data_IF_475965594373
#
_entry.id   IF_475965594373
#
_cell.length_a   1.000
_cell.length_b   1.000
_cell.length_c   1.000
_cell.angle_alpha   90.00
_cell.angle_beta   90.00
_cell.angle_gamma   90.00
#
_symmetry.space_group_name_H-M   'P 1'
#
loop_
_entity.id
_entity.type
_entity.pdbx_description
1 polymer ?
#
# COMPACT_ATOMS: atom_id res chain seq x y z
N UNK A 1 -12.06 8.56 16.26
CA UNK A 1 -10.77 7.60 14.63
C UNK A 1 -11.35 7.94 13.61
N UNK A 2 -10.63 8.24 12.43
CA UNK A 2 -11.23 8.59 10.98
C UNK A 2 -10.49 7.04 10.21
N UNK A 3 -11.23 6.81 9.44
CA UNK A 3 -11.20 5.70 8.65
C UNK A 3 -10.92 6.59 6.82
N UNK A 4 -9.69 6.25 6.68
CA UNK A 4 -9.49 6.83 4.95
C UNK A 4 -9.17 5.50 3.94
N UNK A 5 -9.53 6.58 2.65
CA UNK A 5 -8.96 5.07 1.87
C UNK A 5 -8.21 6.28 0.65
N UNK A 6 -7.00 5.89 0.23
CA UNK A 6 -6.07 6.05 -0.78
C UNK A 6 -5.60 5.60 -1.66
N UNK A 7 -6.32 5.85 -3.11
CA UNK A 7 -6.04 4.68 -4.27
C UNK A 7 -5.55 5.78 -5.46
N UNK A 8 -4.80 5.18 -6.20
CA UNK A 8 -4.54 5.94 -7.83
C UNK A 8 -5.25 4.27 -8.92
N UNK A 9 -6.06 5.44 -9.49
CA UNK A 9 -6.45 4.49 -10.50
C UNK A 9 -6.50 5.27 -11.94
N UNK A 10 -6.53 4.50 -13.00
CA UNK A 10 -7.24 5.28 -14.49
C UNK A 10 -8.42 5.27 -14.45
N UNK A 11 -9.42 5.79 -15.82
CA UNK A 11 -10.37 6.02 -15.75
C UNK A 11 -11.25 5.29 -15.77
N UNK A 12 -10.66 3.78 -16.23
CA UNK A 12 -11.98 2.72 -16.40
C UNK A 12 -11.41 2.01 -14.86
N UNK A 13 -10.75 2.85 -13.83
CA UNK A 13 -11.13 2.40 -11.88
C UNK A 13 -10.15 1.09 -11.52
N UNK A 14 -9.27 0.74 -12.83
CA UNK A 14 -7.85 0.07 -13.01
C UNK A 14 -6.81 0.53 -11.88
N UNK A 15 -6.45 -0.11 -10.76
CA UNK A 15 -5.49 -0.01 -9.33
C UNK A 15 -4.19 -0.83 -10.20
N UNK A 16 -4.32 -2.16 -10.82
CA UNK A 16 -2.87 -2.97 -10.48
C UNK A 16 -3.56 -3.86 -11.51
N UNK A 17 -2.14 -4.66 -12.14
CA UNK A 17 -1.99 -5.84 -12.79
C UNK A 17 -0.81 -6.47 -12.76
N UNK A 18 -1.35 -7.65 -12.49
CA UNK A 18 -0.08 -8.88 -12.71
C UNK A 18 0.66 -8.46 -11.05
N UNK A 19 -0.17 -8.22 -9.97
CA UNK A 19 0.41 -8.03 -8.46
C UNK A 19 1.60 -6.42 -8.52
N UNK A 20 1.22 -5.66 -10.08
CA UNK A 20 2.36 -4.09 -9.85
C UNK A 20 1.29 -2.73 -10.30
N UNK A 21 1.59 -1.98 -9.74
CA UNK A 21 0.97 -1.10 -10.92
C UNK A 21 1.48 -0.97 -12.29
N UNK A 22 0.22 -0.61 -13.09
CA UNK A 22 0.86 -1.02 -14.50
C UNK A 22 1.53 0.32 -15.07
N UNK A 23 1.90 1.86 -14.52
CA UNK A 23 1.94 2.71 -14.90
C UNK A 23 3.12 2.96 -13.79
N UNK A 24 4.37 3.57 -13.84
CA UNK A 24 5.49 4.07 -13.72
C UNK A 24 5.37 5.68 -13.36
N UNK A 25 4.54 6.14 -12.02
CA UNK A 25 4.53 7.62 -12.55
C UNK A 25 5.07 8.17 -10.46
N UNK A 26 6.11 8.37 -10.30
CA UNK A 26 7.13 8.65 -9.35
C UNK A 26 6.41 9.76 -8.37
N UNK A 27 5.50 10.83 -9.11
CA UNK A 27 5.09 11.83 -8.48
C UNK A 27 3.77 11.52 -7.39
N UNK A 28 2.85 10.55 -8.00
CA UNK A 28 2.06 9.68 -7.33
C UNK A 28 2.72 8.92 -5.63
N UNK A 29 3.57 8.11 -5.84
CA UNK A 29 4.17 7.83 -4.95
C UNK A 29 4.82 8.52 -3.73
N UNK A 30 5.26 9.69 -4.27
CA UNK A 30 5.64 11.10 -3.73
C UNK A 30 4.42 11.54 -2.67
N UNK A 31 3.40 11.65 -3.26
CA UNK A 31 1.68 11.76 -2.74
C UNK A 31 1.38 11.22 -1.47
N UNK A 32 1.61 9.99 -2.07
CA UNK A 32 1.36 8.88 -1.21
C UNK A 32 2.17 8.73 -0.22
N UNK A 33 3.60 8.70 0.04
CA UNK A 33 4.31 9.06 1.14
C UNK A 33 3.87 10.53 1.74
N UNK A 34 3.71 11.30 1.35
CA UNK A 34 3.29 12.44 2.13
C UNK A 34 2.02 12.37 2.64
N UNK A 35 1.33 11.86 2.30
CA UNK A 35 -0.09 11.91 2.72
C UNK A 35 0.22 10.70 3.50
N UNK A 36 0.60 9.59 3.36
CA UNK A 36 0.54 8.85 4.53
C UNK A 36 1.47 8.96 5.71
N UNK A 37 2.53 9.62 5.68
CA UNK A 37 3.64 9.88 6.83
C UNK A 37 3.28 10.02 8.37
N UNK A 38 3.21 9.18 9.26
CA UNK A 38 3.34 9.56 10.40
C UNK A 38 1.92 8.95 10.94
N UNK A 39 1.40 8.11 9.90
CA UNK A 39 -0.48 7.31 10.01
C UNK A 39 0.01 5.58 9.92
N UNK A 40 -0.93 5.32 10.57
CA UNK A 40 -0.88 3.74 10.23
C UNK A 40 -1.61 3.64 8.47
N UNK A 41 -0.86 2.32 8.23
CA UNK A 41 -0.88 2.08 6.47
C UNK A 41 -1.31 0.97 6.86
N UNK A 42 -2.65 0.46 6.36
CA UNK A 42 -3.49 -0.68 5.70
C UNK A 42 -3.79 -1.20 4.54
N UNK A 43 -3.14 -2.31 4.55
CA UNK A 43 -2.65 -2.88 3.03
C UNK A 43 -3.13 -4.36 3.41
N UNK A 44 -3.79 -4.91 2.46
CA UNK A 44 -3.41 -6.36 2.03
C UNK A 44 -2.30 -7.22 1.48
N UNK A 45 -2.12 -8.32 2.38
CA UNK A 45 -1.00 -9.10 2.01
C UNK A 45 -0.01 -9.24 0.74
N UNK A 46 -0.95 -8.87 -0.89
CA UNK A 46 -0.56 -9.17 -1.69
C UNK A 46 -0.13 -7.92 -2.61
N UNK A 47 -0.52 -6.41 -1.55
CA UNK A 47 -0.08 -5.13 -1.71
C UNK A 47 1.37 -5.16 -1.17
N UNK A 48 1.50 -5.82 0.10
CA UNK A 48 3.00 -5.87 0.92
C UNK A 48 3.72 -6.53 0.06
N UNK A 49 3.44 -7.56 -0.54
CA UNK A 49 4.35 -8.38 -1.40
C UNK A 49 4.60 -7.59 -2.43
N UNK A 50 3.92 -6.85 -3.15
CA UNK A 50 4.18 -6.01 -4.31
C UNK A 50 5.00 -5.02 -4.10
N UNK A 51 5.08 -3.95 -2.74
CA UNK A 51 5.95 -3.34 -2.09
C UNK A 51 7.17 -3.96 -1.81
N UNK A 52 7.27 -4.93 -1.03
CA UNK A 52 8.63 -6.09 -0.79
C UNK A 52 9.14 -5.60 0.07
N UNK A 53 8.76 -4.50 0.71
CA UNK A 53 9.09 -4.01 2.30
C UNK A 53 8.14 -2.82 3.15
N UNK A 54 8.23 -2.96 4.48
CA UNK A 54 8.00 -2.10 5.42
C UNK A 54 7.98 -0.72 5.04
N UNK A 55 7.09 0.23 4.93
CA UNK A 55 7.05 1.67 4.52
C UNK A 55 7.33 2.48 5.73
N UNK A 56 8.76 3.14 5.41
CA UNK A 56 9.69 3.64 6.81
C UNK A 56 8.53 4.67 7.06
N UNK A 57 8.53 5.26 8.21
CA UNK A 57 8.07 6.18 9.40
C UNK A 57 5.94 5.90 9.35
N UNK A 58 5.79 4.79 9.40
CA UNK A 58 4.68 4.42 9.08
C UNK A 58 4.43 2.93 9.58
N UNK A 59 3.57 3.21 10.39
CA UNK A 59 2.73 2.11 10.87
C UNK A 59 2.39 1.10 9.92
N UNK A 60 2.92 -0.25 9.57
CA UNK A 60 2.54 -1.14 8.67
C UNK A 60 1.11 -2.27 9.34
N UNK A 61 0.44 -2.01 8.85
CA UNK A 61 -0.91 -3.17 9.01
C UNK A 61 -1.33 -3.71 8.09
N UNK A 62 -1.03 -5.44 7.93
CA UNK A 62 -1.08 -6.06 6.69
C UNK A 62 -2.17 -7.29 7.49
N UNK A 63 -3.31 -6.99 6.30
CA UNK A 63 -4.35 -8.14 6.40
C UNK A 63 -4.05 -9.34 5.64
N UNK A 64 -4.17 -10.53 6.64
CA UNK A 64 -3.98 -11.88 6.19
C UNK A 64 -4.87 -12.95 6.67
N UNK A 65 -5.37 -13.77 6.07
CA UNK A 65 -6.31 -14.76 7.06
C UNK A 65 -5.22 -16.15 7.35
N UNK A 66 -3.88 -16.02 6.69
CA UNK A 66 -2.68 -17.23 7.46
C UNK A 66 -2.41 -16.64 8.69
N UNK A 67 -2.46 -17.55 9.81
CA UNK A 67 -2.36 -16.84 11.12
C UNK A 67 -0.85 -17.57 11.17
N UNK A 68 -0.18 -18.33 10.29
CA UNK A 68 1.40 -18.11 10.62
C UNK A 68 2.20 -17.28 9.60
N UNK A 69 1.54 -15.92 8.94
CA UNK A 69 2.04 -15.22 8.46
C UNK A 69 3.10 -14.05 8.98
N UNK A 70 4.62 -14.12 9.11
CA UNK A 70 5.16 -13.24 9.50
C UNK A 70 5.64 -12.11 8.66
N UNK A 71 5.38 -10.77 8.64
CA UNK A 71 5.98 -9.69 7.85
C UNK A 71 7.63 -9.52 8.30
N UNK A 72 8.13 -9.21 7.21
CA UNK A 72 9.82 -8.22 8.21
C UNK A 72 9.54 -7.19 8.63
N UNK A 73 10.24 -6.48 9.74
CA UNK A 73 10.16 -5.60 10.75
C UNK A 73 9.18 -5.44 11.61
#
# INVERSE_FOLDING_TARGET
MKLSIIVAMDDNQLIGKNNALPWHLPADLAYFKKTTTGKAVLMGRKTYDSIGRPLPNRRNIIVNRNTKFKADG
#
